data_IF_206405868322
#
_entry.id   IF_206405868322
#
_cell.length_a   1.000
_cell.length_b   1.000
_cell.length_c   1.000
_cell.angle_alpha   90.00
_cell.angle_beta   90.00
_cell.angle_gamma   90.00
#
_symmetry.space_group_name_H-M   'P 1'
#
loop_
_entity.id
_entity.type
_entity.pdbx_description
1 polymer ?
#
# COMPACT_ATOMS: atom_id res chain seq x y z
N UNK A 1 5.31 13.82 3.11
CA UNK A 1 5.02 12.57 2.32
C UNK A 1 5.48 12.19 1.04
N UNK A 2 5.87 11.26 0.52
CA UNK A 2 5.72 11.59 -1.03
C UNK A 2 5.26 10.07 -1.51
N UNK A 3 4.20 9.83 -2.32
CA UNK A 3 3.93 8.82 -2.55
C UNK A 3 4.25 8.76 -4.46
N UNK A 4 5.00 7.49 -4.83
CA UNK A 4 4.92 6.94 -5.50
C UNK A 4 3.68 6.63 -6.06
N UNK A 5 3.11 7.38 -7.34
CA UNK A 5 2.08 6.34 -8.21
C UNK A 5 1.76 5.20 -9.05
N UNK A 6 1.24 4.15 -8.74
CA UNK A 6 1.24 2.96 -9.07
C UNK A 6 0.28 2.81 -10.43
N UNK A 7 0.51 2.92 -11.29
CA UNK A 7 -0.01 3.44 -12.67
C UNK A 7 0.52 2.23 -13.72
N UNK A 8 1.11 1.42 -13.36
CA UNK A 8 2.20 0.24 -14.55
C UNK A 8 2.10 -0.92 -13.89
N UNK A 9 2.09 -1.92 -14.40
CA UNK A 9 1.80 -3.38 -13.88
C UNK A 9 3.04 -3.51 -13.92
N UNK A 10 4.04 -3.12 -14.43
CA UNK A 10 5.54 -3.50 -14.25
C UNK A 10 6.19 -3.09 -13.28
N UNK A 11 5.68 -1.92 -12.62
CA UNK A 11 5.76 -1.43 -11.54
C UNK A 11 6.00 -2.54 -9.98
N UNK A 12 4.94 -3.86 -10.44
CA UNK A 12 4.32 -4.78 -9.08
C UNK A 12 5.73 -5.56 -9.46
N UNK A 13 6.57 -5.70 -10.27
CA UNK A 13 7.77 -6.47 -10.10
C UNK A 13 9.11 -5.75 -9.74
N UNK A 14 9.04 -4.73 -9.80
CA UNK A 14 9.81 -3.49 -8.99
C UNK A 14 9.65 -3.61 -7.27
N UNK A 15 8.64 -3.59 -6.92
CA UNK A 15 7.72 -3.50 -5.70
C UNK A 15 8.45 -5.30 -5.22
N UNK A 16 7.89 -6.03 -5.87
CA UNK A 16 8.60 -7.25 -5.51
C UNK A 16 10.30 -7.18 -5.22
N UNK A 17 10.63 -7.15 -5.89
CA UNK A 17 12.07 -6.86 -6.15
C UNK A 17 13.01 -6.06 -4.84
N UNK A 18 12.63 -4.85 -5.16
CA UNK A 18 12.87 -3.95 -4.18
C UNK A 18 12.41 -4.47 -2.41
N UNK A 19 11.10 -4.94 -2.37
CA UNK A 19 10.99 -5.89 -0.88
C UNK A 19 11.76 -6.36 -0.34
N UNK A 20 12.98 -7.40 -1.30
CA UNK A 20 13.61 -7.82 -0.31
C UNK A 20 14.48 -6.94 0.57
N UNK A 21 15.17 -5.64 0.29
CA UNK A 21 15.94 -5.08 0.81
C UNK A 21 15.45 -3.49 1.64
N UNK A 22 14.33 -3.27 1.30
CA UNK A 22 13.55 -2.45 1.94
C UNK A 22 11.44 -2.08 1.89
N UNK A 23 11.36 -2.27 3.05
CA UNK A 23 9.32 -2.41 2.89
C UNK A 23 8.96 -1.53 1.95
N UNK A 24 8.09 -2.31 1.75
CA UNK A 24 6.96 -1.68 0.28
C UNK A 24 5.39 -1.47 0.16
N UNK A 25 5.48 -0.37 0.55
CA UNK A 25 3.88 -0.10 0.61
C UNK A 25 3.02 0.37 -0.07
N UNK A 26 1.59 -0.28 -0.04
CA UNK A 26 0.73 -0.14 -1.34
C UNK A 26 -0.54 0.12 -0.81
N UNK A 27 -0.69 1.60 -0.90
CA UNK A 27 -2.20 2.15 -0.60
C UNK A 27 -3.35 2.04 -1.99
N UNK A 28 -4.31 1.35 -1.47
CA UNK A 28 -5.33 1.57 -2.18
C UNK A 28 -6.19 2.14 -1.97
N UNK A 29 -6.33 3.71 -2.81
CA UNK A 29 -7.25 4.68 -2.34
C UNK A 29 -8.24 5.03 -3.31
N UNK A 30 -9.21 5.39 -3.34
CA UNK A 30 -10.80 5.40 -4.05
C UNK A 30 -11.10 7.13 -3.64
N UNK A 31 -10.84 8.13 -5.28
CA UNK A 31 -11.02 9.30 -4.77
C UNK A 31 -12.75 9.67 -4.69
N UNK A 32 -13.34 8.46 -4.38
CA UNK A 32 -14.96 8.72 -4.71
C UNK A 32 -15.34 8.46 -3.23
N UNK A 33 -14.46 7.90 -2.04
CA UNK A 33 -14.71 7.20 -1.09
C UNK A 33 -14.45 7.83 -0.05
N UNK A 34 -14.93 8.43 1.15
CA UNK A 34 -14.52 9.46 2.02
C UNK A 34 -13.81 9.08 3.12
N UNK A 35 -14.50 7.66 3.02
CA UNK A 35 -13.72 7.00 4.06
C UNK A 35 -12.42 6.98 3.90
N UNK A 36 -11.80 6.81 2.59
CA UNK A 36 -10.27 6.83 1.67
C UNK A 36 -9.85 7.68 2.15
N UNK A 37 -10.49 9.16 1.87
CA UNK A 37 -9.93 10.18 1.90
C UNK A 37 -9.68 10.57 3.80
N UNK A 38 -10.70 10.30 4.75
CA UNK A 38 -10.26 10.11 5.91
C UNK A 38 -8.41 9.40 6.01
N UNK A 39 -8.69 7.95 5.68
CA UNK A 39 -7.13 7.25 6.09
C UNK A 39 -6.20 7.65 4.95
N UNK A 40 -6.24 8.65 4.01
CA UNK A 40 -5.49 9.07 3.59
C UNK A 40 -4.76 10.39 3.90
N UNK A 41 -5.84 11.17 4.80
CA UNK A 41 -5.72 12.61 5.45
C UNK A 41 -4.49 11.86 6.49
N UNK A 42 -5.24 10.73 7.55
CA UNK A 42 -4.44 10.26 8.57
C UNK A 42 -3.05 10.05 8.66
N UNK A 43 -2.69 8.83 7.47
CA UNK A 43 -1.28 8.92 7.42
C UNK A 43 -0.37 9.96 6.28
N UNK A 44 -1.23 10.87 5.88
CA UNK A 44 -0.34 12.00 5.31
C UNK A 44 0.35 12.95 6.61
N UNK A 45 -0.29 13.03 7.99
CA UNK A 45 0.11 13.99 8.74
C UNK A 45 0.64 13.09 9.79
N UNK A 46 1.25 11.75 9.30
CA UNK A 46 2.18 10.89 9.83
C UNK A 46 4.17 11.20 9.21
N UNK A 47 4.69 10.82 10.16
CA UNK A 47 6.19 11.00 9.26
C UNK A 47 6.55 9.26 8.82
N UNK A 48 6.46 9.86 8.07
CA UNK A 48 7.06 8.60 6.70
C UNK A 48 8.27 7.79 7.04
N UNK A 49 8.65 6.93 7.27
CA UNK A 49 10.28 6.51 7.09
C UNK A 49 11.27 6.03 5.90
N UNK A 50 11.97 7.25 5.78
CA UNK A 50 13.17 7.30 4.90
C UNK A 50 13.42 5.77 4.66
N UNK A 51 13.53 4.49 4.68
CA UNK A 51 13.91 3.45 4.12
C UNK A 51 12.26 2.98 3.47
N UNK A 52 11.15 3.27 3.72
CA UNK A 52 10.11 2.88 3.04
C UNK A 52 10.06 3.44 2.13
N UNK A 53 8.97 2.42 0.75
CA UNK A 53 8.78 3.12 0.13
C UNK A 53 7.23 3.48 -0.40
N UNK A 54 6.83 4.29 -0.62
CA UNK A 54 5.15 4.20 -0.58
C UNK A 54 4.20 4.10 -1.57
N UNK A 55 3.66 3.72 -2.34
CA UNK A 55 2.69 3.67 -3.26
C UNK A 55 1.59 3.68 -2.98
N UNK A 56 1.09 5.03 -4.37
CA UNK A 56 -0.75 5.54 -4.52
C UNK A 56 -1.08 4.30 -5.57
N UNK A 57 -2.22 4.01 -5.29
CA UNK A 57 -2.63 3.04 -6.35
C UNK A 57 -4.37 3.88 -6.27
N UNK A 58 -4.97 4.27 -7.47
CA UNK A 58 -5.94 5.10 -7.83
C UNK A 58 -7.09 3.71 -8.21
N UNK A 59 -7.27 3.22 -7.24
CA UNK A 59 -8.32 1.91 -8.10
C UNK A 59 -9.42 2.10 -8.92
N UNK A 60 -9.82 3.16 -9.03
CA UNK A 60 -10.83 3.69 -9.94
C UNK A 60 -10.25 3.91 -11.70
N UNK A 61 -8.99 4.09 -12.00
CA UNK A 61 -7.94 4.54 -12.42
C UNK A 61 -7.65 3.21 -13.15
N UNK A 62 -7.12 2.49 -12.17
CA UNK A 62 -6.14 1.79 -12.70
C UNK A 62 -6.84 0.08 -11.88
N UNK A 63 -8.03 0.13 -12.31
CA UNK A 63 -8.33 -1.18 -12.08
C UNK A 63 -7.50 -2.65 -11.73
N UNK A 64 -7.58 -2.35 -12.98
CA UNK A 64 -6.61 -4.15 -13.40
C UNK A 64 -5.52 -4.12 -12.74
N UNK A 65 -4.82 -3.14 -12.45
CA UNK A 65 -3.65 -3.02 -11.65
C UNK A 65 -4.25 -3.56 -10.18
N UNK A 66 -5.22 -3.14 -9.65
CA UNK A 66 -5.70 -3.44 -8.02
C UNK A 66 -6.27 -4.61 -8.30
N UNK A 67 -6.33 -5.43 -9.02
CA UNK A 67 -6.99 -6.71 -9.33
C UNK A 67 -5.66 -7.51 -9.36
N UNK A 68 -4.32 -6.96 -9.63
CA UNK A 68 -3.34 -7.80 -10.37
C UNK A 68 -2.62 -7.89 -8.20
N UNK A 69 -2.74 -7.11 -8.19
CA UNK A 69 -2.10 -6.94 -6.43
C UNK A 69 -2.83 -7.39 -5.42
N UNK A 70 -4.45 -7.48 -5.62
CA UNK A 70 -5.07 -8.70 -4.70
C UNK A 70 -4.76 -10.18 -4.91
N UNK A 71 -4.89 -10.48 -6.52
CA UNK A 71 -4.13 -11.81 -6.64
C UNK A 71 -2.67 -12.14 -6.49
N UNK A 72 -2.21 -11.49 -7.12
CA UNK A 72 -0.29 -11.76 -6.80
C UNK A 72 0.06 -11.50 -5.31
N UNK A 73 -0.75 -11.14 -4.11
CA UNK A 73 -0.53 -11.17 -3.28
C UNK A 73 -1.08 -11.94 -2.01
N UNK A 74 -2.38 -12.56 -2.91
CA UNK A 74 -3.27 -13.53 -2.23
C UNK A 74 -4.53 -12.59 -0.80
N UNK A 75 -4.55 -10.94 -1.24
CA UNK A 75 -5.13 -10.38 -0.44
C UNK A 75 -6.67 -9.91 -0.78
N UNK A 76 -7.46 -10.05 -0.40
CA UNK A 76 -8.43 -9.43 -0.96
C UNK A 76 -8.77 -8.48 -1.24
N UNK A 77 -9.69 -7.85 -2.30
CA UNK A 77 -9.62 -6.64 -2.35
C UNK A 77 -10.46 -5.95 -1.33
N UNK A 78 -9.96 -4.37 -1.08
CA UNK A 78 -10.93 -3.46 0.02
C UNK A 78 -10.49 -2.50 -0.51
N UNK A 79 -11.33 -1.23 0.44
CA UNK A 79 -11.22 0.22 -0.21
C UNK A 79 -11.84 0.64 0.76
N UNK A 80 -10.56 1.84 1.34
CA UNK A 80 -9.45 2.18 1.61
C UNK A 80 -8.71 0.54 1.99
N UNK A 81 -7.32 0.57 1.45
CA UNK A 81 -6.51 -0.71 1.79
C UNK A 81 -5.06 -0.29 1.98
N UNK A 82 -4.18 -1.11 2.86
CA UNK A 82 -2.75 -0.61 2.91
C UNK A 82 -2.36 -2.26 2.88
N UNK A 83 -1.41 -2.63 2.15
CA UNK A 83 -0.17 -3.65 1.97
C UNK A 83 0.75 -3.73 2.41
N UNK A 84 1.78 -4.03 3.25
CA UNK A 84 2.77 -4.15 3.47
C UNK A 84 3.36 -4.82 2.81
N UNK A 85 4.77 -5.11 1.75
CA UNK A 85 5.31 -6.28 0.96
C UNK A 85 6.81 -5.94 1.76
N UNK A 86 7.12 -7.33 1.81
CA UNK A 86 8.65 -7.43 2.29
C UNK A 86 8.57 -9.03 1.85
N UNK A 87 10.14 -9.02 1.27
CA UNK A 87 10.82 -10.28 0.52
C UNK A 87 9.18 -10.64 -0.51
N UNK A 88 9.01 -10.50 -1.07
CA UNK A 88 8.09 -10.60 -2.19
C UNK A 88 7.07 -11.16 -1.29
N UNK A 89 6.62 -11.00 -0.50
CA UNK A 89 4.55 -11.42 0.15
C UNK A 89 4.31 -10.52 1.17
N UNK A 90 3.39 -10.12 1.24
CA UNK A 90 2.44 -9.31 1.54
C UNK A 90 2.28 -9.98 3.40
N UNK A 91 3.08 -9.07 4.21
CA UNK A 91 3.39 -9.45 5.48
C UNK A 91 2.04 -8.98 6.90
N UNK A 92 1.48 -7.75 5.96
CA UNK A 92 0.14 -6.90 6.61
C UNK A 92 -0.53 -6.84 5.87
N UNK A 93 -1.47 -6.77 6.28
CA UNK A 93 -2.88 -6.00 5.33
C UNK A 93 -4.04 -5.56 6.69
N UNK A 94 -4.57 -4.13 5.94
CA UNK A 94 -5.81 -3.49 7.30
C UNK A 94 -6.28 -2.37 6.04
N UNK A 95 -7.34 -2.17 6.40
CA UNK A 95 -8.41 -1.81 5.63
C UNK A 95 -9.21 -0.85 6.21
N UNK A 96 -9.78 0.50 5.68
CA UNK A 96 -10.94 1.12 6.18
C UNK A 96 -10.30 2.08 7.23
N UNK A 97 -11.04 2.76 8.24
CA UNK A 97 -10.54 3.20 9.66
C UNK A 97 -9.26 2.16 10.68
N UNK A 98 -8.71 1.32 10.01
CA UNK A 98 -7.90 0.59 10.40
C UNK A 98 -6.41 0.92 10.91
N UNK A 99 -6.37 1.54 9.19
CA UNK A 99 -5.26 1.80 9.07
C UNK A 99 -4.43 3.34 9.71
N UNK A 100 -3.23 2.39 9.83
CA UNK A 100 -2.44 3.55 10.94
C UNK A 100 -0.66 3.19 10.54
N UNK A 101 0.10 4.34 10.19
CA UNK A 101 1.23 4.63 10.18
C UNK A 101 1.96 3.73 11.33
N UNK A 102 1.38 3.94 12.38
CA UNK A 102 2.26 2.82 13.59
C UNK A 102 1.87 1.55 12.96
N UNK A 103 0.72 1.09 12.77
CA UNK A 103 1.31 -0.41 12.54
C UNK A 103 1.80 -0.92 11.29
N UNK A 104 1.79 -0.20 10.12
CA UNK A 104 2.32 -0.03 9.07
C UNK A 104 4.15 -0.38 8.87
N UNK A 105 4.50 0.81 10.26
CA UNK A 105 5.84 0.17 10.63
C UNK A 105 6.36 -0.67 11.81
N UNK A 106 5.02 -0.95 12.15
CA UNK A 106 5.45 -2.09 13.41
C UNK A 106 5.53 -3.54 12.52
N UNK A 107 4.40 -3.67 11.85
CA UNK A 107 4.63 -4.89 11.06
C UNK A 107 5.40 -5.12 9.76
N UNK A 108 6.40 -4.12 9.58
CA UNK A 108 7.39 -4.12 8.61
C UNK A 108 8.69 -4.67 9.17
N UNK A 109 8.98 -4.33 10.23
CA UNK A 109 10.13 -4.33 11.52
C UNK A 109 9.44 -6.14 12.12
N UNK A 110 8.58 -6.42 12.04
CA UNK A 110 7.94 -7.71 12.48
C UNK A 110 8.82 -8.85 11.55
N UNK A 111 9.09 -8.52 10.37
CA UNK A 111 8.89 -9.24 9.00
C UNK A 111 10.29 -9.60 9.04
#
# INVERSE_FOLDING_TARGET
MQWIPLTDEKQLTDIISQSAERPQVIFKHSTRCSISAVALQRLQKESAPAEFDFYMLDLLAYRAISNKVAERFGVNHESPQVLVIRNGACVFDESHLGISMHDIIDSAKAA
#
